data_IF_657782297966
#
_entry.id   IF_657782297966
#
_cell.length_a   1.000
_cell.length_b   1.000
_cell.length_c   1.000
_cell.angle_alpha   90.00
_cell.angle_beta   90.00
_cell.angle_gamma   90.00
#
_symmetry.space_group_name_H-M   'P 1'
#
loop_
_entity.id
_entity.type
_entity.pdbx_description
1 polymer ?
#
# COMPACT_ATOMS: atom_id res chain seq x y z
N UNK A 1 -0.65 -3.33 3.44
CA UNK A 1 0.33 -2.31 3.90
C UNK A 1 0.32 -2.36 5.46
N UNK A 2 -0.27 -1.91 6.02
CA UNK A 2 -0.78 -2.01 7.49
C UNK A 2 -0.19 -3.16 8.05
N UNK A 3 -0.67 -4.68 8.35
CA UNK A 3 -0.24 -6.13 8.46
C UNK A 3 1.27 -6.21 8.15
N UNK A 4 2.02 -5.71 6.74
CA UNK A 4 3.28 -5.92 6.64
C UNK A 4 4.24 -5.06 7.59
N UNK A 5 3.56 -4.18 7.54
CA UNK A 5 4.45 -3.16 8.81
C UNK A 5 4.66 -3.66 9.75
N UNK A 6 3.27 -4.42 10.39
CA UNK A 6 3.26 -4.92 11.82
C UNK A 6 4.16 -5.78 11.67
N UNK A 7 4.27 -7.24 10.95
CA UNK A 7 4.81 -8.14 10.73
C UNK A 7 6.73 -7.71 10.38
N UNK A 8 7.03 -6.77 10.26
CA UNK A 8 8.03 -6.73 9.43
C UNK A 8 8.86 -5.85 10.67
N UNK A 9 7.94 -5.46 11.86
CA UNK A 9 8.86 -4.75 13.15
C UNK A 9 8.62 -5.97 13.97
N UNK A 10 7.71 -6.83 14.23
CA UNK A 10 7.75 -8.19 15.17
C UNK A 10 8.83 -8.98 14.62
N UNK A 11 9.52 -9.09 13.30
CA UNK A 11 10.54 -10.07 12.99
C UNK A 11 11.88 -9.60 12.95
N UNK A 12 11.44 -8.38 13.51
CA UNK A 12 13.15 -7.21 12.89
C UNK A 12 13.78 -7.19 11.31
N UNK A 13 12.53 -7.19 10.41
CA UNK A 13 13.07 -6.99 9.12
C UNK A 13 12.77 -6.00 8.46
N UNK A 14 14.04 -4.84 9.02
CA UNK A 14 13.93 -3.44 8.22
C UNK A 14 13.60 -2.85 7.33
N UNK A 15 14.01 -3.84 5.91
CA UNK A 15 13.23 -3.49 4.51
C UNK A 15 12.03 -3.89 4.58
N UNK A 16 11.41 -4.52 5.23
CA UNK A 16 9.70 -4.87 4.68
C UNK A 16 9.24 -3.80 5.69
N UNK A 17 9.03 -3.52 6.93
CA UNK A 17 8.41 -2.72 7.01
C UNK A 17 8.62 -1.07 6.82
N UNK A 18 10.15 -0.45 6.80
CA UNK A 18 10.66 0.71 5.81
C UNK A 18 9.77 0.83 4.56
N UNK A 19 9.99 -0.02 3.39
CA UNK A 19 8.95 0.02 2.38
C UNK A 19 7.72 0.23 2.34
N UNK A 20 7.03 -0.43 3.45
CA UNK A 20 5.33 -0.80 3.67
C UNK A 20 5.23 0.70 4.34
N UNK A 21 5.98 1.20 4.89
CA UNK A 21 5.58 2.37 5.44
C UNK A 21 5.88 3.71 4.70
N UNK A 22 6.61 3.70 3.68
CA UNK A 22 6.98 4.46 2.56
C UNK A 22 5.85 4.03 1.82
N UNK A 23 5.22 3.20 1.60
CA UNK A 23 4.24 3.40 0.46
C UNK A 23 3.15 3.35 1.56
N UNK A 24 2.63 3.73 2.40
CA UNK A 24 1.17 3.67 3.16
C UNK A 24 1.57 5.54 3.14
N UNK A 25 2.58 6.06 3.60
CA UNK A 25 2.38 7.25 3.57
C UNK A 25 2.60 8.54 1.87
N UNK A 26 3.02 7.45 1.01
CA UNK A 26 2.39 8.05 -0.21
C UNK A 26 1.05 7.66 -0.39
N UNK A 27 0.41 6.46 -0.07
CA UNK A 27 -0.93 6.32 -0.59
C UNK A 27 -1.86 8.04 0.12
N UNK A 28 -1.54 7.96 1.51
CA UNK A 28 -2.29 9.07 2.53
C UNK A 28 -1.75 10.18 1.50
N UNK A 29 -0.33 10.24 1.29
CA UNK A 29 -0.38 11.90 0.69
C UNK A 29 -1.00 12.21 -1.30
N UNK A 30 -1.27 11.27 -1.61
CA UNK A 30 -1.73 11.00 -2.61
C UNK A 30 -3.38 11.08 -2.65
N UNK A 31 -3.91 10.12 -1.67
CA UNK A 31 -5.30 10.62 -1.28
C UNK A 31 -5.55 11.88 -1.11
N UNK A 32 -4.63 12.45 -0.11
CA UNK A 32 -5.09 14.12 0.42
C UNK A 32 -5.06 15.02 -0.99
N UNK A 33 -3.88 15.01 -1.53
CA UNK A 33 -3.39 15.53 -2.77
C UNK A 33 -4.89 15.79 -3.64
N UNK A 34 -5.63 14.64 -4.27
CA UNK A 34 -7.07 14.59 -4.61
C UNK A 34 -8.09 15.08 -3.82
N UNK A 35 -8.18 14.94 -3.12
CA UNK A 35 -9.48 15.68 -1.72
C UNK A 35 -9.17 16.78 -2.19
N UNK A 36 -7.95 17.75 -1.32
CA UNK A 36 -7.48 18.77 -1.75
C UNK A 36 -7.96 19.61 -3.26
N UNK A 37 -8.01 19.02 -4.36
CA UNK A 37 -8.06 19.21 -5.15
C UNK A 37 -10.10 18.64 -6.45
N UNK A 38 -10.75 18.30 -5.12
CA UNK A 38 -11.73 18.01 -5.60
C UNK A 38 -12.89 19.51 -6.44
N UNK A 39 -12.84 20.45 -6.07
CA UNK A 39 -13.83 21.19 -6.39
C UNK A 39 -12.63 21.69 -8.21
N UNK A 40 -11.22 21.48 -8.10
CA UNK A 40 -10.66 21.87 -9.10
C UNK A 40 -11.05 20.88 -10.21
N UNK A 41 -11.10 19.72 -9.78
CA UNK A 41 -11.40 18.29 -10.84
C UNK A 41 -13.01 17.84 -11.01
N UNK A 42 -13.55 18.91 -10.12
CA UNK A 42 -15.28 18.89 -10.56
C UNK A 42 -15.76 20.04 -11.56
N UNK A 43 -14.98 21.28 -11.78
CA UNK A 43 -14.84 22.22 -12.06
C UNK A 43 -14.37 21.66 -13.93
N UNK A 44 -13.40 21.04 -14.09
CA UNK A 44 -12.55 20.77 -15.30
C UNK A 44 -13.41 19.32 -15.87
N UNK A 45 -13.89 18.96 -14.79
CA UNK A 45 -14.50 17.39 -15.43
C UNK A 45 -16.12 17.02 -15.35
N UNK A 46 -17.19 17.87 -15.89
CA UNK A 46 -18.49 17.62 -15.28
C UNK A 46 -18.76 15.94 -15.94
N UNK A 47 -18.72 14.91 -14.90
CA UNK A 47 -18.54 13.72 -14.80
C UNK A 47 -20.12 12.82 -14.47
N UNK A 48 -21.03 12.57 -15.42
CA UNK A 48 -22.04 11.80 -14.72
C UNK A 48 -22.29 10.89 -13.52
N UNK A 49 -22.60 10.98 -12.14
CA UNK A 49 -22.19 10.45 -11.26
C UNK A 49 -21.50 11.37 -9.75
N UNK A 50 -20.79 12.84 -10.44
CA UNK A 50 -20.26 13.29 -9.68
C UNK A 50 -18.82 13.14 -9.26
N UNK A 51 -17.92 14.20 -9.24
CA UNK A 51 -16.83 14.27 -9.28
C UNK A 51 -15.84 13.70 -8.37
N UNK A 52 -16.79 13.45 -7.09
CA UNK A 52 -16.53 12.21 -5.60
C UNK A 52 -16.55 10.77 -6.37
N UNK A 53 -16.82 10.45 -7.45
CA UNK A 53 -16.41 9.08 -7.74
C UNK A 53 -15.61 8.97 -8.86
N UNK A 54 -15.45 9.99 -9.71
CA UNK A 54 -14.22 10.48 -10.27
C UNK A 54 -12.71 10.40 -9.63
N UNK A 55 -12.77 11.10 -8.51
CA UNK A 55 -11.54 11.06 -7.48
C UNK A 55 -11.73 10.07 -6.67
N UNK A 56 -12.41 9.10 -6.31
CA UNK A 56 -12.00 7.88 -5.73
C UNK A 56 -11.61 6.84 -6.41
N UNK A 57 -12.21 6.47 -8.08
CA UNK A 57 -11.96 5.98 -8.73
C UNK A 57 -10.07 6.22 -9.11
N UNK A 58 -9.55 7.54 -9.17
CA UNK A 58 -8.33 7.97 -9.50
C UNK A 58 -7.69 7.59 -8.11
N UNK A 59 -8.06 7.81 -7.07
CA UNK A 59 -6.92 7.37 -6.05
C UNK A 59 -6.55 5.90 -5.69
N UNK A 60 -8.05 5.27 -6.11
CA UNK A 60 -8.25 3.77 -5.44
C UNK A 60 -7.37 3.20 -6.84
N UNK A 61 -7.14 3.83 -8.14
CA UNK A 61 -5.77 3.43 -8.86
C UNK A 61 -4.51 3.60 -8.45
N UNK A 62 -4.52 4.92 -7.78
CA UNK A 62 -2.96 5.08 -7.04
C UNK A 62 -2.75 3.71 -6.35
N UNK A 63 -3.59 3.75 -5.15
CA UNK A 63 -3.87 3.04 -4.13
C UNK A 63 -3.17 1.30 -4.25
N UNK A 64 -3.71 0.59 -5.56
CA UNK A 64 -3.71 -0.67 -5.87
C UNK A 64 -2.46 -1.17 -5.89
N UNK A 65 -1.25 -0.43 -6.85
CA UNK A 65 -0.46 -1.00 -7.12
C UNK A 65 0.63 -0.91 -5.83
N UNK A 66 0.84 0.16 -4.82
CA UNK A 66 1.94 -0.27 -3.82
C UNK A 66 0.86 -0.90 -2.81
N UNK A 67 -0.25 -1.27 -2.97
CA UNK A 67 -0.97 -2.56 -1.70
C UNK A 67 -0.94 -3.40 -2.60
N UNK A 68 -1.04 -4.45 -3.70
CA UNK A 68 -0.15 -5.42 -4.44
C UNK A 68 1.07 -5.41 -4.01
N UNK A 69 1.90 -4.91 -4.15
CA UNK A 69 3.69 -4.48 -4.15
C UNK A 69 3.66 -5.50 -2.70
N UNK A 70 3.37 -4.48 -1.67
CA UNK A 70 3.07 -4.83 -0.27
C UNK A 70 2.87 -6.42 0.54
N UNK A 71 1.71 -6.66 -0.63
CA UNK A 71 1.22 -8.00 -0.19
C UNK A 71 2.06 -9.14 -1.01
N UNK A 72 2.93 -8.75 -1.92
CA UNK A 72 3.82 -9.67 -2.56
C UNK A 72 5.04 -9.89 -1.43
N UNK A 73 5.64 -8.86 -0.91
CA UNK A 73 6.46 -8.27 -0.04
C UNK A 73 6.11 -8.90 1.14
N UNK A 74 5.24 -8.90 1.77
CA UNK A 74 4.50 -9.99 2.98
C UNK A 74 4.94 -11.23 2.80
N UNK A 75 3.84 -11.81 1.44
CA UNK A 75 3.94 -12.98 0.86
C UNK A 75 5.95 -13.75 1.03
N UNK A 76 6.52 -12.87 0.00
CA UNK A 76 7.52 -12.86 0.01
C UNK A 76 8.80 -13.53 1.37
N UNK A 77 8.76 -12.57 2.40
CA UNK A 77 8.62 -12.24 3.70
C UNK A 77 8.67 -13.95 4.70
N UNK A 78 7.45 -13.88 4.64
CA UNK A 78 6.80 -15.04 5.40
C UNK A 78 7.04 -16.76 4.44
N UNK A 79 7.41 -16.43 3.40
CA UNK A 79 8.25 -17.90 2.81
C UNK A 79 9.45 -17.93 3.45
N UNK A 80 10.27 -16.98 3.01
CA UNK A 80 11.52 -16.85 3.67
C UNK A 80 11.77 -17.34 5.27
N UNK A 81 10.85 -16.57 6.03
CA UNK A 81 11.03 -17.27 7.16
C UNK A 81 10.43 -18.59 7.31
N UNK A 82 9.64 -19.26 6.70
CA UNK A 82 9.24 -20.91 6.89
C UNK A 82 10.82 -21.51 6.19
N UNK A 83 11.67 -21.09 4.98
CA UNK A 83 11.96 -21.98 4.63
C UNK A 83 13.54 -21.88 5.59
N UNK A 84 13.48 -20.93 6.53
CA UNK A 84 14.95 -20.59 7.52
C UNK A 84 14.45 -21.61 8.64
N UNK A 85 13.30 -21.64 9.17
CA UNK A 85 12.35 -22.42 9.73
C UNK A 85 12.47 -24.11 9.70
N UNK A 86 12.32 -24.34 8.43
CA UNK A 86 12.16 -25.90 7.74
C UNK A 86 13.99 -26.42 7.85
N UNK A 87 15.04 -25.61 7.66
CA UNK A 87 16.11 -26.06 7.80
C UNK A 87 16.42 -26.30 9.08
N UNK A 88 16.43 -25.09 10.19
CA UNK A 88 16.96 -25.50 11.20
C UNK A 88 16.45 -27.24 12.27
N UNK A 89 14.90 -27.29 11.38
CA UNK A 89 14.62 -28.39 12.21
C UNK A 89 15.03 -29.74 11.25
N UNK A 90 15.69 -29.66 9.95
CA UNK A 90 16.58 -30.72 9.50
C UNK A 90 18.18 -30.71 9.83
N UNK A 91 18.52 -29.69 10.79
CA UNK A 91 20.01 -30.15 11.38
C UNK A 91 19.90 -30.44 12.86
#
# INVERSE_FOLDING_TARGET
MIISIVFGLKKNRKWLWITNAGFLILTIAIAAYYLLQIDQIAAQNPTPGGTGVLVMLLISSWVSVPTAISFFLLAGAIFMEQRKKAKEIQA
#
